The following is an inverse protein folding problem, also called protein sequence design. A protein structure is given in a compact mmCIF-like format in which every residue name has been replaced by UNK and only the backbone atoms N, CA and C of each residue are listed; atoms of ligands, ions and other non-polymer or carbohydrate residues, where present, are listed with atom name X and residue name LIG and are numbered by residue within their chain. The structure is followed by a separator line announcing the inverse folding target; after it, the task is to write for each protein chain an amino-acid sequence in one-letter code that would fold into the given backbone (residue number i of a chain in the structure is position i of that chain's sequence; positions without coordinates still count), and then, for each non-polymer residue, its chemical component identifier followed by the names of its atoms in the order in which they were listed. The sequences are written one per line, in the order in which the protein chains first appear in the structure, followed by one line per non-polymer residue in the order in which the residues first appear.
data_IF_180849844224
#
_entry.id   IF_180849844224
#
_cell.length_a   1.000
_cell.length_b   1.000
_cell.length_c   1.000
_cell.angle_alpha   90.00
_cell.angle_beta   90.00
_cell.angle_gamma   90.00
#
_symmetry.space_group_name_H-M   'P 1'
#
loop_
_entity.id
_entity.type
_entity.pdbx_description
1 polymer ?
#
# COMPACT_ATOMS: atom_id res chain seq x y z
N UNK A 1 -22.50 -13.77 17.09
CA UNK A 1 -21.67 -13.07 15.62
C UNK A 1 -20.05 -13.78 16.18
N UNK A 2 -19.37 -14.25 15.63
CA UNK A 2 -17.97 -14.68 16.08
C UNK A 2 -17.11 -13.20 15.46
N UNK A 3 -16.38 -13.08 16.36
CA UNK A 3 -15.58 -11.99 16.40
C UNK A 3 -14.71 -11.73 15.40
N UNK A 4 -14.15 -12.38 14.58
CA UNK A 4 -13.55 -12.82 13.60
C UNK A 4 -14.48 -11.39 12.40
N UNK A 5 -15.33 -12.29 12.62
CA UNK A 5 -16.85 -11.40 11.52
C UNK A 5 -17.02 -9.84 11.81
N UNK A 6 -17.08 -9.35 12.82
CA UNK A 6 -16.46 -7.83 13.32
C UNK A 6 -15.31 -7.69 12.70
N UNK A 7 -14.10 -8.22 12.89
CA UNK A 7 -13.32 -7.78 12.87
C UNK A 7 -12.89 -7.25 10.76
N UNK A 8 -13.58 -8.25 10.44
CA UNK A 8 -13.49 -8.38 8.78
C UNK A 8 -14.24 -6.77 8.05
N UNK A 9 -15.82 -6.74 8.76
CA UNK A 9 -16.28 -5.53 8.41
C UNK A 9 -15.25 -4.51 8.86
N UNK A 10 -14.99 -4.13 10.06
CA UNK A 10 -14.23 -3.10 10.59
C UNK A 10 -12.98 -3.07 9.37
N UNK A 11 -12.43 -3.82 8.76
CA UNK A 11 -11.09 -3.79 8.27
C UNK A 11 -11.16 -3.70 6.71
N UNK A 12 -12.89 -4.06 6.23
CA UNK A 12 -12.87 -3.49 5.17
C UNK A 12 -13.45 -1.65 5.15
N UNK A 13 -14.26 -1.14 6.21
CA UNK A 13 -14.78 -0.12 6.29
C UNK A 13 -12.98 0.90 6.62
N UNK A 14 -11.94 0.47 7.18
CA UNK A 14 -10.46 0.82 7.40
C UNK A 14 -10.30 0.92 5.57
N UNK A 15 -9.61 -0.48 5.08
CA UNK A 15 -9.65 -0.50 3.53
C UNK A 15 -10.27 0.45 2.67
N UNK A 16 -11.15 0.84 2.83
CA UNK A 16 -12.07 1.81 2.19
C UNK A 16 -11.64 3.40 2.35
N UNK A 17 -11.74 3.47 3.91
CA UNK A 17 -11.26 4.88 4.41
C UNK A 17 -9.88 4.98 3.99
N UNK A 18 -9.01 4.17 4.06
CA UNK A 18 -7.60 4.65 3.50
C UNK A 18 -7.20 4.83 2.72
N UNK A 19 -8.25 3.77 1.39
CA UNK A 19 -8.46 4.15 -0.13
C UNK A 19 -8.66 5.04 -0.23
N UNK A 20 -10.08 6.10 0.24
CA UNK A 20 -10.21 6.89 -0.42
C UNK A 20 -9.53 8.37 0.04
N UNK A 21 -9.31 8.07 1.21
CA UNK A 21 -7.95 9.13 1.82
C UNK A 21 -6.76 9.29 0.64
N UNK A 22 -6.13 7.95 0.36
CA UNK A 22 -4.62 8.33 -0.88
C UNK A 22 -5.33 8.56 -1.76
N UNK A 23 -6.52 8.47 -2.59
CA UNK A 23 -6.90 9.11 -3.47
C UNK A 23 -7.29 10.88 -3.46
N UNK A 24 -7.75 10.86 -2.34
CA UNK A 24 -8.24 12.47 -2.25
C UNK A 24 -6.71 13.67 -1.81
N UNK A 25 -5.65 12.77 -1.09
CA UNK A 25 -4.39 13.19 -0.45
C UNK A 25 -3.78 13.65 -2.06
N UNK A 26 -3.52 13.07 -2.81
CA UNK A 26 -2.23 12.60 -3.98
C UNK A 26 -3.17 12.84 -4.89
N UNK A 27 -4.19 14.07 -5.24
CA UNK A 27 -4.88 14.61 -6.09
C UNK A 27 -4.87 13.71 -7.45
N UNK A 28 -5.70 12.42 -7.02
CA UNK A 28 -5.73 10.63 -7.93
C UNK A 28 -4.86 10.62 -8.88
N UNK A 29 -3.43 10.81 -8.96
CA UNK A 29 -2.76 10.15 -9.84
C UNK A 29 -3.24 8.52 -9.82
N UNK A 30 -3.02 8.32 -10.91
CA UNK A 30 -3.61 7.06 -11.44
C UNK A 30 -3.08 5.82 -10.73
N UNK A 31 -1.84 6.07 -9.90
CA UNK A 31 -1.60 4.73 -9.00
C UNK A 31 -2.27 4.54 -7.56
N UNK A 32 -2.55 5.92 -7.22
CA UNK A 32 -3.90 6.30 -6.24
C UNK A 32 -5.64 5.68 -6.47
N UNK A 33 -5.81 6.10 -7.76
CA UNK A 33 -6.77 5.63 -8.36
C UNK A 33 -7.10 3.99 -7.93
N UNK A 34 -5.26 3.23 -8.58
CA UNK A 34 -5.46 1.92 -8.98
C UNK A 34 -5.64 1.53 -7.17
N UNK A 35 -4.78 2.32 -6.48
CA UNK A 35 -4.72 1.60 -4.83
C UNK A 35 -5.97 1.79 -4.37
N UNK A 36 -6.84 2.48 -4.64
CA UNK A 36 -8.60 2.75 -4.53
C UNK A 36 -9.32 1.86 -4.85
N UNK A 37 -9.19 1.31 -5.64
CA UNK A 37 -9.79 0.11 -6.68
C UNK A 37 -9.17 -0.82 -6.06
N UNK A 38 -7.46 -1.07 -5.11
CA UNK A 38 -7.66 -2.44 -4.97
C UNK A 38 -8.00 -2.59 -3.45
N UNK A 39 -8.27 -1.78 -2.62
CA UNK A 39 -8.62 -1.42 -1.21
C UNK A 39 -10.34 -1.27 -1.49
N UNK A 40 -10.85 -1.16 -2.67
CA UNK A 40 -12.16 -1.25 -2.87
C UNK A 40 -12.66 -2.98 -2.75
N UNK A 41 -11.56 -3.67 -4.40
CA UNK A 41 -11.81 -5.33 -4.12
C UNK A 41 -11.58 -6.33 -3.28
N UNK A 42 -10.20 -5.65 -1.99
CA UNK A 42 -10.23 -6.62 -0.80
C UNK A 42 -11.12 -6.20 0.36
N UNK A 43 -11.33 -4.62 0.58
CA UNK A 43 -12.72 -4.25 1.60
C UNK A 43 -13.92 -5.39 0.83
N UNK A 44 -14.88 -5.37 -0.30
CA UNK A 44 -15.10 -6.25 -0.86
C UNK A 44 -15.45 -7.69 -0.56
N UNK A 45 -14.09 -8.18 -0.65
CA UNK A 45 -13.92 -9.48 -0.28
C UNK A 45 -13.99 -9.36 1.04
N UNK A 46 -13.72 -8.69 2.44
CA UNK A 46 -13.78 -8.54 3.59
C UNK A 46 -15.15 -8.42 3.95
N UNK A 47 -15.96 -7.65 3.61
CA UNK A 47 -17.63 -7.66 3.75
C UNK A 47 -18.40 -9.18 3.10
N UNK A 48 -18.04 -9.73 2.46
CA UNK A 48 -18.40 -11.11 1.94
C UNK A 48 -17.89 -11.71 3.01
N UNK A 49 -16.83 -12.25 3.27
CA UNK A 49 -16.50 -12.79 4.74
C UNK A 49 -17.16 -12.62 6.14
N UNK A 50 -17.17 -11.21 6.39
CA UNK A 50 -17.61 -10.75 7.59
C UNK A 50 -19.84 -10.89 7.25
N UNK A 51 -19.84 -11.16 6.12
CA UNK A 51 -21.79 -10.72 6.23
C UNK A 51 -22.45 -12.09 5.96
N UNK A 52 -21.47 -13.03 5.34
CA UNK A 52 -21.97 -14.18 4.88
C UNK A 52 -22.53 -15.01 6.26
N UNK A 53 -22.44 -14.87 7.46
CA UNK A 53 -23.38 -15.80 8.27
C UNK A 53 -24.82 -14.84 8.55
N UNK A 54 -25.01 -13.73 7.64
CA UNK A 54 -26.48 -13.95 7.81
C UNK A 54 -26.98 -14.25 6.99
N UNK A 55 -26.42 -15.04 5.77
CA UNK A 55 -27.29 -15.76 4.98
C UNK A 55 -27.49 -16.87 5.11
N UNK A 56 -28.94 -17.37 4.75
CA UNK A 56 -29.85 -18.85 4.79
C UNK A 56 -28.68 -20.02 4.49
N UNK A 57 -28.86 -20.99 5.02
CA UNK A 57 -28.16 -22.10 4.48
C UNK A 57 -27.88 -22.26 3.50
N UNK A 58 -29.53 -22.20 2.41
CA UNK A 58 -29.44 -22.69 1.13
C UNK A 58 -28.39 -21.88 -0.30
N UNK A 59 -28.15 -20.59 0.67
CA UNK A 59 -27.50 -19.45 -0.09
C UNK A 59 -25.40 -19.57 0.46
N UNK A 60 -25.50 -20.53 1.29
CA UNK A 60 -24.36 -20.75 1.90
C UNK A 60 -22.77 -20.94 0.82
N UNK A 61 -23.17 -21.58 0.51
CA UNK A 61 -22.34 -22.22 -1.22
C UNK A 61 -22.06 -21.15 -2.01
N UNK A 62 -23.53 -20.50 -2.50
CA UNK A 62 -23.33 -19.24 -3.60
C UNK A 62 -22.85 -18.34 -2.99
N UNK A 63 -22.57 -17.85 -1.90
CA UNK A 63 -21.90 -16.65 -1.06
C UNK A 63 -20.58 -17.47 -0.69
N UNK A 64 -20.06 -18.64 -0.21
CA UNK A 64 -18.60 -18.89 -0.57
C UNK A 64 -18.03 -19.06 -1.75
N UNK A 65 -18.44 -19.10 -2.90
CA UNK A 65 -17.96 -18.98 -4.80
C UNK A 65 -17.70 -18.13 -4.66
N UNK A 66 -18.92 -16.62 -4.45
CA UNK A 66 -18.79 -15.27 -4.82
C UNK A 66 -17.70 -14.53 -4.07
N UNK A 67 -17.28 -15.13 -2.50
CA UNK A 67 -16.39 -14.53 -1.93
C UNK A 67 -15.05 -14.08 -2.86
N UNK A 68 -15.01 -14.84 -3.66
CA UNK A 68 -13.51 -15.41 -4.86
C UNK A 68 -13.49 -14.30 -6.03
N UNK A 69 -15.37 -13.41 -6.35
CA UNK A 69 -15.06 -12.27 -7.23
C UNK A 69 -14.15 -11.45 -6.99
N UNK A 70 -14.23 -10.59 -6.32
CA UNK A 70 -13.28 -9.64 -5.37
C UNK A 70 -11.76 -9.96 -5.39
N UNK A 71 -11.73 -11.08 -4.87
CA UNK A 71 -9.96 -11.60 -5.44
C UNK A 71 -9.44 -11.76 -6.14
N UNK A 72 -10.39 -11.99 -7.05
CA UNK A 72 -9.65 -12.42 -8.57
C UNK A 72 -9.40 -10.90 -9.65
N UNK A 73 -9.41 -9.70 -8.99
CA UNK A 73 -9.28 -8.52 -9.05
C UNK A 73 -7.98 -8.05 -9.26
N UNK A 74 -7.45 -8.13 -7.73
CA UNK A 74 -6.38 -7.97 -7.02
C UNK A 74 -4.65 -8.02 -7.42
N UNK A 75 -4.57 -9.40 -8.10
CA UNK A 75 -3.18 -9.50 -8.83
C UNK A 75 -3.32 -8.68 -9.87
N UNK A 76 -4.04 -8.21 -10.59
CA UNK A 76 -4.24 -7.25 -11.56
C UNK A 76 -4.09 -5.58 -11.16
N UNK A 77 -4.71 -5.24 -10.55
CA UNK A 77 -4.56 -4.02 -9.71
C UNK A 77 -3.42 -3.65 -9.37
N UNK A 78 -3.19 -4.33 -8.24
CA UNK A 78 -1.60 -4.84 -7.82
C UNK A 78 -0.67 -4.64 -8.45
N UNK A 79 -0.61 -5.72 -9.75
CA UNK A 79 0.66 -5.40 -10.50
C UNK A 79 0.54 -4.56 -11.38
N UNK A 80 -0.26 -3.42 -11.81
CA UNK A 80 -0.75 -2.15 -12.18
C UNK A 80 -0.25 -1.34 -11.45
N UNK A 81 -0.56 -1.18 -10.30
CA UNK A 81 0.41 -0.14 -9.09
C UNK A 81 1.57 -0.04 -9.29
N UNK A 82 2.42 -1.59 -9.38
CA UNK A 82 3.55 -1.82 -9.15
C UNK A 82 4.13 -1.10 -10.32
N UNK A 83 3.76 -1.79 -11.71
CA UNK A 83 3.98 -1.08 -12.65
C UNK A 83 4.33 0.48 -12.90
N UNK A 84 3.22 0.86 -12.72
CA UNK A 84 3.19 2.37 -12.54
C UNK A 84 4.28 3.26 -11.65
N UNK A 85 4.71 2.53 -10.71
CA UNK A 85 5.82 3.21 -9.26
C UNK A 85 7.08 3.21 -9.59
N UNK A 86 7.30 1.60 -10.40
CA UNK A 86 8.45 1.29 -10.45
C UNK A 86 9.33 1.18 -12.10
N UNK A 87 8.75 1.93 -13.22
CA UNK A 87 8.51 1.93 -14.44
C UNK A 87 8.89 0.96 -15.18
N UNK A 88 7.63 -0.30 -15.15
CA UNK A 88 7.63 -1.14 -16.01
C UNK A 88 7.29 -1.39 -17.26
N UNK A 89 7.95 -0.94 -18.68
CA UNK A 89 7.71 -0.98 -19.51
C UNK A 89 7.28 -1.99 -20.44
N UNK A 90 6.78 -2.80 -19.81
CA UNK A 90 6.61 -3.97 -20.62
C UNK A 90 4.78 -3.80 -21.25
N UNK A 91 4.91 -3.30 -22.17
CA UNK A 91 3.52 -3.01 -23.11
C UNK A 91 2.95 -4.27 -23.81
N UNK A 92 3.32 -5.64 -22.89
CA UNK A 92 2.53 -6.53 -23.16
C UNK A 92 1.60 -6.61 -23.78
N UNK A 93 1.15 -6.46 -24.80
CA UNK A 93 -0.28 -6.55 -25.41
C UNK A 93 -1.33 -8.19 -25.61
N UNK A 94 -0.32 -8.44 -25.83
CA UNK A 94 -0.74 -10.25 -25.75
C UNK A 94 -1.08 -11.20 -24.61
N UNK A 95 -0.09 -10.59 -23.21
CA UNK A 95 -0.64 -10.82 -22.05
C UNK A 95 -1.68 -10.17 -21.51
N UNK A 96 -1.81 -9.25 -21.89
CA UNK A 96 -3.35 -8.67 -21.54
C UNK A 96 -4.47 -9.28 -21.92
N UNK A 97 -4.47 -9.68 -23.44
CA UNK A 97 -5.67 -10.79 -23.95
C UNK A 97 -5.45 -11.84 -23.57
N UNK A 98 -4.60 -13.03 -23.15
CA UNK A 98 -4.66 -13.97 -22.68
C UNK A 98 -5.04 -13.83 -21.03
N UNK A 99 -4.65 -12.85 -19.95
CA UNK A 99 -5.16 -12.41 -18.90
C UNK A 99 -6.74 -12.17 -18.79
N UNK A 100 -6.91 -11.26 -20.03
CA UNK A 100 -8.51 -11.60 -20.27
C UNK A 100 -9.29 -12.44 -20.06
N UNK A 101 -9.11 -13.50 -20.81
CA UNK A 101 -9.59 -14.82 -21.37
C UNK A 101 -9.49 -15.52 -19.85
N UNK A 102 -8.15 -15.63 -19.25
CA UNK A 102 -8.11 -16.42 -18.09
C UNK A 102 -9.08 -16.09 -17.15
N UNK A 103 -8.90 -14.05 -17.01
CA UNK A 103 -9.95 -14.01 -15.76
C UNK A 103 -11.79 -14.08 -16.26
N UNK A 104 -11.93 -14.12 -17.35
CA UNK A 104 -13.62 -14.15 -17.44
C UNK A 104 -13.56 -15.33 -17.20
N UNK A 105 -12.87 -16.66 -17.55
CA UNK A 105 -12.99 -18.12 -17.45
C UNK A 105 -13.16 -18.31 -15.46
N UNK A 106 -12.03 -17.59 -14.68
CA UNK A 106 -12.04 -17.56 -13.71
C UNK A 106 -13.83 -16.98 -12.97
N UNK A 107 -13.90 -16.34 -13.18
CA UNK A 107 -15.15 -15.41 -13.06
C UNK A 107 -16.46 -16.23 -13.08
N UNK A 108 -16.39 -16.75 -14.25
CA UNK A 108 -17.32 -17.44 -14.67
C UNK A 108 -17.28 -19.21 -13.59
N UNK A 109 -16.71 -19.56 -13.57
CA UNK A 109 -16.55 -20.47 -12.77
C UNK A 109 -16.19 -20.69 -11.04
N UNK A 110 -16.27 -19.12 -10.44
CA UNK A 110 -16.77 -18.29 -8.92
C UNK A 110 -18.46 -17.82 -9.45
N UNK A 111 -19.05 -18.00 -10.42
CA UNK A 111 -20.10 -17.09 -10.45
C UNK A 111 -20.96 -18.31 -10.60
N UNK A 112 -20.84 -19.28 -11.39
CA UNK A 112 -21.45 -20.73 -11.59
C UNK A 112 -20.83 -21.39 -10.49
N UNK A 113 -20.83 -21.25 -9.25
CA UNK A 113 -20.41 -21.67 -8.08
C UNK A 113 -19.56 -23.32 -8.28
N UNK A 114 -19.00 -23.37 -9.72
CA UNK A 114 -17.74 -24.05 -9.88
C UNK A 114 -16.26 -24.35 -9.36
N UNK A 115 -16.29 -23.59 -8.38
CA UNK A 115 -15.30 -22.71 -7.45
C UNK A 115 -14.57 -23.89 -6.47
N UNK A 116 -15.45 -23.76 -5.81
CA UNK A 116 -15.86 -24.43 -3.86
C UNK A 116 -17.04 -25.19 -3.79
N UNK A 117 -16.78 -26.46 -3.93
CA UNK A 117 -17.70 -26.99 -2.90
C UNK A 117 -18.34 -27.25 -1.38
N UNK A 118 -19.65 -26.80 -1.03
CA UNK A 118 -19.41 -26.41 0.50
C UNK A 118 -19.56 -28.02 1.40
N UNK A 119 -19.03 -28.47 2.13
CA UNK A 119 -19.27 -29.23 2.86
C UNK A 119 -19.95 -29.63 4.27
N UNK A 120 -20.00 -28.40 4.99
CA UNK A 120 -20.73 -28.17 5.96
C UNK A 120 -21.15 -26.52 5.60
N UNK A 121 -22.19 -26.44 5.98
CA UNK A 121 -23.07 -24.86 5.82
C UNK A 121 -23.02 -24.24 6.75
N UNK A 122 -23.15 -25.27 7.94
CA UNK A 122 -22.66 -24.32 9.65
C UNK A 122 -21.60 -23.64 9.95
N UNK A 123 -20.64 -24.72 9.33
CA UNK A 123 -19.29 -24.23 9.47
C UNK A 123 -18.43 -23.56 8.49
N UNK A 124 -18.70 -23.24 7.04
CA UNK A 124 -18.07 -22.64 5.94
C UNK A 124 -17.51 -23.77 5.73
N UNK A 125 -17.50 -25.10 5.97
CA UNK A 125 -16.33 -26.10 5.62
C UNK A 125 -16.28 -26.54 4.20
N UNK A 126 -15.19 -26.36 3.19
CA UNK A 126 -15.45 -26.65 2.14
C UNK A 126 -13.99 -27.72 1.24
N UNK A 127 -14.60 -28.14 0.13
CA UNK A 127 -13.53 -29.11 -0.82
C UNK A 127 -13.06 -28.28 -2.03
N UNK A 128 -11.78 -28.39 -2.13
CA UNK A 128 -11.51 -27.46 -3.14
C UNK A 128 -11.05 -27.98 -4.51
N UNK A 129 -12.16 -27.51 -5.70
CA UNK A 129 -12.24 -28.25 -7.15
C UNK A 129 -10.85 -27.88 -7.98
N UNK A 130 -10.47 -28.38 -8.99
CA UNK A 130 -9.99 -27.75 -9.75
C UNK A 130 -9.36 -26.36 -9.77
N UNK A 131 -10.88 -25.78 -10.53
CA UNK A 131 -10.83 -24.62 -10.07
C UNK A 131 -10.89 -23.34 -8.90
N UNK A 132 -10.86 -23.65 -7.85
CA UNK A 132 -10.35 -23.10 -6.76
C UNK A 132 -8.44 -23.14 -7.17
N UNK A 133 -7.87 -24.43 -7.53
CA UNK A 133 -6.35 -24.73 -7.51
C UNK A 133 -6.20 -23.52 -8.66
N UNK A 134 -6.87 -24.06 -10.05
CA UNK A 134 -6.39 -22.51 -11.05
C UNK A 134 -6.54 -21.23 -10.46
N UNK A 135 -7.66 -20.38 -9.58
CA UNK A 135 -7.92 -19.26 -8.95
C UNK A 135 -6.37 -19.39 -8.17
N UNK A 136 -6.31 -20.00 -7.84
CA UNK A 136 -4.61 -19.50 -6.38
C UNK A 136 -3.45 -19.37 -7.56
N UNK A 137 -3.30 -20.37 -8.31
CA UNK A 137 -2.14 -20.78 -9.13
C UNK A 137 -2.22 -19.41 -10.39
N UNK A 138 -3.54 -18.63 -10.49
CA UNK A 138 -3.82 -17.14 -11.08
C UNK A 138 -3.36 -16.03 -10.23
N UNK A 139 -3.71 -16.14 -8.80
CA UNK A 139 -2.96 -15.01 -8.16
C UNK A 139 -1.41 -15.16 -7.43
N UNK A 140 -1.40 -16.26 -7.48
CA UNK A 140 0.45 -16.55 -7.36
C UNK A 140 1.31 -15.93 -7.89
N UNK A 141 1.05 -16.63 -9.43
CA UNK A 141 1.99 -15.69 -10.58
C UNK A 141 1.93 -14.54 -10.88
N UNK A 142 0.81 -14.26 -10.78
CA UNK A 142 0.54 -12.19 -10.85
C UNK A 142 1.54 -11.77 -9.96
N UNK A 143 1.00 -12.00 -8.49
CA UNK A 143 1.72 -11.64 -7.06
C UNK A 143 3.32 -11.77 -6.96
N UNK A 144 3.84 -12.66 -7.40
CA UNK A 144 4.85 -13.22 -7.31
C UNK A 144 5.94 -12.30 -8.31
N UNK A 145 5.11 -12.13 -9.88
CA UNK A 145 5.87 -11.18 -10.61
C UNK A 145 5.96 -10.26 -10.24
N UNK A 146 4.69 -9.14 -9.91
CA UNK A 146 4.58 -8.14 -9.35
C UNK A 146 6.00 -7.97 -7.86
N UNK A 147 6.09 -8.87 -7.08
CA UNK A 147 7.03 -9.34 -6.01
C UNK A 147 8.46 -9.16 -6.54
N UNK A 148 8.81 -9.85 -7.14
CA UNK A 148 10.08 -9.91 -8.17
C UNK A 148 10.37 -8.22 -8.47
N UNK A 149 9.37 -7.14 -9.55
CA UNK A 149 9.70 -6.45 -9.72
C UNK A 149 9.77 -5.46 -8.25
N UNK A 150 8.90 -5.35 -7.36
CA UNK A 150 9.69 -4.16 -6.29
C UNK A 150 10.86 -4.42 -5.63
N UNK A 151 11.04 -6.27 -5.20
CA UNK A 151 12.28 -6.50 -4.85
C UNK A 151 13.72 -6.28 -5.44
N UNK A 152 13.27 -6.28 -6.81
CA UNK A 152 14.44 -6.11 -7.86
C UNK A 152 14.87 -4.16 -7.06
N UNK A 153 13.66 -3.54 -7.37
CA UNK A 153 13.81 -1.97 -7.38
C UNK A 153 14.56 -1.80 -5.91
N UNK A 154 14.16 -2.48 -4.64
CA UNK A 154 15.12 -2.11 -3.77
C UNK A 154 16.67 -2.33 -4.02
N UNK A 155 17.28 -3.35 -4.72
CA UNK A 155 18.52 -3.61 -4.94
C UNK A 155 19.15 -2.37 -5.45
N UNK A 156 18.26 -2.32 -7.36
CA UNK A 156 18.67 -1.85 -7.84
C UNK A 156 18.26 0.17 -8.24
N UNK A 157 17.17 0.09 -7.38
CA UNK A 157 17.23 2.00 -6.95
C UNK A 157 17.77 2.26 -5.73
N UNK A 158 18.04 3.57 -5.94
CA UNK A 158 18.33 4.64 -5.12
C UNK A 158 17.03 5.57 -4.42
N UNK A 159 17.29 6.30 -3.35
CA UNK A 159 17.25 7.14 -2.88
C UNK A 159 15.35 6.94 -2.32
N UNK A 160 14.45 7.61 -2.65
CA UNK A 160 12.55 7.63 -2.40
C UNK A 160 12.29 6.48 -3.20
N UNK A 161 13.01 6.12 -4.67
CA UNK A 161 12.91 4.66 -5.08
C UNK A 161 12.48 3.53 -3.94
N UNK A 162 13.62 3.28 -3.64
CA UNK A 162 14.06 2.18 -3.12
C UNK A 162 13.92 2.02 -1.73
N UNK A 163 12.90 3.19 -1.03
CA UNK A 163 12.40 3.23 -0.17
C UNK A 163 10.93 2.82 -0.17
N UNK A 164 10.54 3.44 -1.03
CA UNK A 164 9.26 3.00 -1.91
C UNK A 164 8.68 1.32 -1.78
N UNK A 165 9.78 1.04 -2.50
CA UNK A 165 9.88 -0.11 -3.14
C UNK A 165 10.16 -1.26 -1.72
N UNK A 166 10.92 -0.94 -0.58
CA UNK A 166 11.08 -1.61 0.54
C UNK A 166 9.52 -1.93 1.34
N UNK A 167 9.09 -0.84 0.95
CA UNK A 167 7.73 -0.33 1.94
C UNK A 167 7.02 -1.28 1.28
N UNK A 168 6.20 -1.16 -0.15
CA UNK A 168 5.68 -2.41 -0.78
C UNK A 168 5.92 -3.64 -0.62
N UNK A 169 7.38 -4.11 -0.92
CA UNK A 169 7.63 -5.34 -0.27
C UNK A 169 6.99 -5.99 0.71
N UNK A 170 7.56 -5.03 1.98
CA UNK A 170 7.36 -5.64 3.45
C UNK A 170 5.52 -6.17 3.19
N UNK A 171 5.01 -4.59 2.94
CA UNK A 171 3.49 -4.60 3.46
C UNK A 171 3.12 -6.11 2.37
N UNK A 172 3.79 -6.47 1.13
CA UNK A 172 2.79 -7.39 0.20
C UNK A 172 3.24 -8.43 1.06
N UNK A 173 4.68 -9.01 1.65
CA UNK A 173 4.84 -10.63 2.16
C UNK A 173 4.32 -10.30 3.27
N UNK A 174 3.94 -9.31 4.55
CA UNK A 174 2.76 -9.55 5.61
C UNK A 174 1.53 -10.12 4.87
N UNK A 175 0.93 -9.43 4.47
CA UNK A 175 -0.24 -9.94 3.42
C UNK A 175 -0.27 -11.37 2.96
N UNK A 176 0.44 -11.28 2.21
CA UNK A 176 0.92 -13.29 1.71
C UNK A 176 1.01 -14.30 2.77
N UNK A 177 2.09 -13.52 3.87
CA UNK A 177 2.22 -15.03 4.91
C UNK A 177 0.59 -15.07 5.21
N UNK A 178 -0.12 -14.06 5.93
CA UNK A 178 -1.21 -14.35 6.17
C UNK A 178 -2.10 -14.93 5.24
N UNK A 179 -2.61 -14.26 3.72
CA UNK A 179 -3.61 -14.90 3.42
C UNK A 179 -2.76 -16.36 2.73
N UNK A 180 -2.16 -17.11 2.45
CA UNK A 180 -1.54 -18.38 1.86
C UNK A 180 -1.59 -19.31 3.08
N UNK A 181 -1.00 -18.70 4.27
CA UNK A 181 -1.63 -19.54 5.64
C UNK A 181 -3.57 -19.92 5.91
N UNK A 182 -4.21 -19.13 5.75
CA UNK A 182 -5.93 -19.27 6.15
C UNK A 182 -6.53 -19.57 5.10
N UNK A 183 -5.76 -19.56 3.91
CA UNK A 183 -6.81 -19.95 2.68
C UNK A 183 -6.19 -20.75 2.16
N UNK A 184 -4.88 -21.42 2.04
CA UNK A 184 -4.78 -22.77 1.74
C UNK A 184 -3.45 -23.95 2.60
N UNK A 185 -3.20 -23.16 3.71
CA UNK A 185 -2.83 -24.18 4.70
C UNK A 185 -3.32 -24.46 5.83
N UNK A 186 -3.69 -23.48 6.11
CA UNK A 186 -4.72 -24.32 7.15
C UNK A 186 -5.89 -25.62 7.00
N UNK A 187 -6.70 -24.56 5.54
CA UNK A 187 -8.03 -26.00 5.35
C UNK A 187 -6.97 -27.13 4.81
N UNK A 188 -6.21 -26.99 4.68
CA UNK A 188 -5.26 -28.76 4.44
C UNK A 188 -5.24 -29.17 5.37
N UNK A 189 -4.81 -28.84 6.70
CA UNK A 189 -5.16 -29.41 7.89
C UNK A 189 -6.82 -29.14 8.54
N UNK A 190 -7.21 -28.81 7.99
CA UNK A 190 -8.99 -28.81 8.10
C UNK A 190 -9.54 -27.90 8.94
N UNK A 191 -8.78 -26.92 9.02
CA UNK A 191 -8.47 -25.41 10.01
C UNK A 191 -9.27 -24.13 9.17
N UNK A 192 -10.39 -24.00 8.70
CA UNK A 192 -11.13 -22.72 7.92
C UNK A 192 -11.05 -21.86 8.47
N UNK A 193 -10.34 -20.86 8.08
CA UNK A 193 -9.65 -19.95 9.13
C UNK A 193 -9.68 -18.36 8.08
N UNK A 194 -10.36 -19.12 6.65
CA UNK A 194 -9.86 -17.59 5.66
C UNK A 194 -10.51 -16.75 6.45
N UNK A 195 -11.40 -16.21 6.98
CA UNK A 195 -11.97 -15.01 7.68
C UNK A 195 -10.95 -14.56 8.63
N UNK A 196 -9.63 -14.94 8.93
CA UNK A 196 -8.53 -14.74 9.42
C UNK A 196 -7.44 -13.87 8.88
N UNK A 197 -7.52 -13.91 7.63
CA UNK A 197 -6.41 -13.26 6.79
C UNK A 197 -5.99 -11.66 6.81
N UNK A 198 -7.64 -11.26 6.87
CA UNK A 198 -8.24 -9.65 7.69
C UNK A 198 -6.16 -9.06 8.05
N UNK A 199 -6.00 -9.60 8.82
CA UNK A 199 -4.74 -8.98 9.92
C UNK A 199 -3.93 -8.81 8.78
N UNK A 200 -3.31 -9.84 7.44
CA UNK A 200 -2.99 -8.91 6.71
C UNK A 200 -2.94 -7.68 6.44
N UNK A 201 -4.15 -7.47 5.74
CA UNK A 201 -4.53 -6.21 5.12
C UNK A 201 -3.98 -4.73 5.81
N UNK A 202 -4.50 -4.75 6.97
CA UNK A 202 -4.20 -3.99 7.64
C UNK A 202 -2.50 -3.06 7.75
N UNK A 203 -1.55 -4.16 8.02
CA UNK A 203 -0.32 -3.33 7.79
C UNK A 203 0.07 -3.27 6.39
N UNK A 204 -0.27 -4.03 5.27
CA UNK A 204 -0.47 -3.68 3.64
C UNK A 204 -0.61 -2.78 3.61
N UNK A 205 -1.97 -2.16 3.61
CA UNK A 205 -3.18 -1.02 3.29
C UNK A 205 -1.91 -0.13 3.55
N UNK A 206 -1.15 0.39 5.05
CA UNK A 206 -0.58 1.32 5.90
C UNK A 206 0.38 1.35 5.15
N UNK A 207 1.45 0.57 4.81
CA UNK A 207 2.76 0.18 4.16
C UNK A 207 2.49 0.98 2.97
N UNK A 208 1.79 0.27 1.41
CA UNK A 208 1.66 0.86 0.43
C UNK A 208 0.93 2.03 0.31
N UNK A 209 0.05 2.73 1.61
CA UNK A 209 -0.75 3.93 1.38
C UNK A 209 0.56 5.14 1.71
N UNK A 210 1.48 4.73 2.59
CA UNK A 210 2.58 5.88 2.69
C UNK A 210 3.61 5.60 1.57
N UNK A 211 3.89 4.39 1.22
CA UNK A 211 5.20 4.12 -0.41
C UNK A 211 4.37 4.77 -1.34
N UNK A 212 2.94 5.43 -1.39
CA UNK A 212 2.23 5.73 -2.74
C UNK A 212 1.98 7.53 -2.41
N UNK A 213 2.21 7.48 -1.47
CA UNK A 213 1.84 9.38 -0.64
C UNK A 213 3.00 10.13 -0.59
N UNK A 214 3.74 9.04 -0.35
CA UNK A 214 5.82 9.57 -0.28
C UNK A 214 6.04 9.91 -1.04
N UNK A 215 6.42 11.16 -1.56
CA UNK A 215 6.86 11.72 -3.06
C UNK A 215 8.40 11.87 -2.79
N UNK A 216 8.94 12.67 -1.96
CA UNK A 216 10.48 12.68 -1.17
C UNK A 216 10.47 13.25 0.01
N UNK A 217 10.98 12.24 0.89
CA UNK A 217 10.80 12.04 2.20
C UNK A 217 11.98 13.92 3.02
N UNK A 218 12.67 14.24 2.15
CA UNK A 218 13.34 15.27 2.75
C UNK A 218 12.12 17.00 1.98
N UNK A 219 11.65 16.68 1.31
CA UNK A 219 11.08 17.63 0.52
C UNK A 219 9.73 17.83 1.66
N UNK A 220 9.23 16.60 2.27
CA UNK A 220 8.46 16.26 3.58
C UNK A 220 8.47 17.28 4.74
N UNK A 221 9.89 16.57 4.67
CA UNK A 221 10.79 17.20 6.37
C UNK A 221 10.45 19.12 6.02
N UNK A 222 11.13 19.34 4.97
CA UNK A 222 11.45 20.87 4.77
C UNK A 222 9.92 21.42 4.71
N UNK A 223 8.50 20.62 4.56
CA UNK A 223 7.49 21.38 4.68
C UNK A 223 6.67 21.46 5.37
N UNK A 224 7.33 20.24 6.62
CA UNK A 224 7.01 20.12 7.79
C UNK A 224 7.39 21.48 8.84
N UNK A 225 9.08 21.69 8.42
CA UNK A 225 9.31 22.77 9.11
C UNK A 225 9.30 24.46 8.68
N UNK A 226 8.89 24.12 7.40
CA UNK A 226 7.75 25.09 7.09
C UNK A 226 6.89 26.06 7.36
N UNK A 227 6.20 24.60 8.39
CA UNK A 227 4.29 24.71 8.63
C UNK A 227 3.68 24.84 7.85
N UNK A 228 4.29 24.19 6.46
CA UNK A 228 3.12 23.98 5.41
C UNK A 228 1.63 22.93 5.39
N UNK A 229 0.66 22.80 4.85
CA UNK A 229 -0.59 21.79 5.17
C UNK A 229 0.12 20.50 4.45
N UNK A 230 0.34 19.53 5.00
CA UNK A 230 0.70 18.26 4.21
C UNK A 230 -0.22 17.49 4.48
N UNK A 231 -0.47 16.12 3.79
CA UNK A 231 -0.96 14.77 3.83
C UNK A 231 -0.88 14.08 5.34
N UNK A 232 -1.82 14.23 6.06
CA UNK A 232 -1.65 13.70 7.83
C UNK A 232 -0.49 12.25 8.00
N UNK A 233 -0.74 11.14 6.86
CA UNK A 233 -0.10 10.15 7.00
C UNK A 233 1.28 10.85 7.02
N UNK A 234 1.96 11.79 5.58
CA UNK A 234 3.50 11.75 5.13
C UNK A 234 3.90 12.66 6.62
N UNK A 235 2.93 13.70 7.02
CA UNK A 235 3.51 13.99 8.59
C UNK A 235 3.63 13.29 9.57
N UNK A 236 2.86 11.97 10.01
CA UNK A 236 3.44 10.95 10.90
C UNK A 236 4.20 10.33 10.39
N UNK A 237 4.58 9.62 9.03
CA UNK A 237 5.49 8.56 8.90
C UNK A 237 6.97 9.12 8.95
N UNK A 238 6.95 10.68 8.30
CA UNK A 238 8.09 11.06 7.56
C UNK A 238 9.54 11.26 8.91
N UNK A 239 9.16 10.61 10.00
CA UNK A 239 10.36 10.12 10.70
C UNK A 239 10.66 8.82 10.85
N UNK A 240 9.82 8.07 11.02
CA UNK A 240 9.89 6.43 9.86
C UNK A 240 10.43 6.54 8.79
N UNK A 241 9.89 6.98 7.72
CA UNK A 241 10.41 6.74 6.37
C UNK A 241 11.72 7.94 6.72
N UNK A 242 12.86 8.96 7.08
CA UNK A 242 13.87 9.23 6.98
C UNK A 242 14.66 8.11 8.16
N UNK A 243 14.31 7.56 9.05
CA UNK A 243 14.77 6.54 9.87
C UNK A 243 15.14 5.31 8.74
N UNK A 244 14.14 4.89 7.93
CA UNK A 244 13.95 3.76 6.88
C UNK A 244 15.26 4.64 5.73
N UNK A 245 15.24 5.48 5.18
CA UNK A 245 15.95 6.04 4.11
C UNK A 245 17.76 6.03 4.83
N UNK A 246 17.70 6.21 5.77
CA UNK A 246 19.56 6.58 6.21
C UNK A 246 19.67 4.84 6.51
N UNK A 247 18.79 4.04 6.68
CA UNK A 247 19.40 2.62 6.89
C UNK A 247 19.41 1.93 5.49
N UNK A 248 18.25 2.17 4.89
CA UNK A 248 18.63 1.86 3.14
C UNK A 248 19.05 2.25 2.11
N UNK A 249 19.32 3.30 2.46
CA UNK A 249 20.30 4.28 1.38
C UNK A 249 21.42 5.68 2.18
N UNK A 250 21.86 5.32 3.06
CA UNK A 250 23.08 5.74 4.00
C UNK A 250 23.49 6.92 3.07
N UNK A 251 24.53 6.93 1.94
CA UNK A 251 25.06 7.30 1.23
C UNK A 251 24.23 8.70 0.33
N UNK A 252 23.28 8.34 -0.27
CA UNK A 252 21.97 9.36 -0.97
C UNK A 252 21.26 10.43 -0.02
N UNK A 253 20.90 9.53 1.53
CA UNK A 253 20.51 9.87 2.73
C UNK A 253 21.70 11.08 3.23
N UNK A 254 22.88 10.95 3.10
CA UNK A 254 23.87 11.53 3.55
C UNK A 254 23.90 13.20 2.94
N UNK A 255 24.13 12.60 1.71
CA UNK A 255 23.90 13.49 0.24
C UNK A 255 22.89 14.91 0.39
N UNK A 256 22.07 14.00 0.05
CA UNK A 256 20.80 15.06 0.29
C UNK A 256 20.28 16.07 1.91
N UNK A 257 20.84 15.10 2.76
CA UNK A 257 21.12 15.98 4.32
C UNK A 257 21.82 17.24 4.34
N UNK A 258 23.01 16.65 3.72
CA UNK A 258 24.00 18.27 3.37
C UNK A 258 23.69 18.68 2.69
N UNK A 259 22.87 19.15 1.29
CA UNK A 259 22.65 19.40 0.62
C UNK A 259 21.52 20.69 1.53
N UNK A 260 20.91 20.05 1.89
CA UNK A 260 19.53 20.55 2.69
C UNK A 260 20.12 21.82 3.59
N UNK A 261 21.07 20.94 4.63
CA UNK A 261 21.27 21.93 5.19
C UNK A 261 22.37 22.85 4.56
N UNK A 262 22.97 22.83 3.61
CA UNK A 262 23.69 23.56 3.06
C UNK A 262 22.73 24.95 2.23
N UNK A 263 21.68 24.77 1.96
CA UNK A 263 20.55 25.35 1.86
C UNK A 263 20.32 26.37 2.45
N UNK A 264 19.92 25.51 3.73
CA UNK A 264 20.00 26.66 5.16
C UNK A 264 20.76 27.17 5.28
N UNK A 265 22.04 27.52 5.34
CA UNK A 265 23.42 27.72 5.34
C UNK A 265 23.37 29.28 4.43
N UNK A 266 23.16 28.81 3.40
CA UNK A 266 23.49 30.02 2.26
C UNK A 266 21.70 31.12 2.44
N UNK A 267 20.92 30.39 2.42
CA UNK A 267 19.26 31.27 2.95
C UNK A 267 19.77 32.32 3.95
N UNK A 268 20.54 31.25 5.00
CA UNK A 268 20.75 32.45 6.43
C UNK A 268 21.69 33.37 5.62
N UNK A 269 23.02 33.29 5.19
CA UNK A 269 24.00 33.76 4.83
C UNK A 269 23.83 35.12 3.91
N UNK A 270 22.46 34.88 2.58
CA UNK A 270 21.69 35.49 1.73
C UNK A 270 21.22 36.26 2.69
N UNK A 271 20.21 36.39 3.56
CA UNK A 271 19.18 36.72 4.08
C UNK A 271 20.20 37.74 5.44
N UNK A 272 20.92 37.88 5.78
CA UNK A 272 21.82 38.50 6.86
C UNK A 272 22.74 39.61 6.04
N UNK A 273 23.43 38.82 4.35
CA UNK A 273 23.69 39.83 3.89
C UNK A 273 22.98 41.19 3.00
N UNK A 274 21.58 40.44 2.79
CA UNK A 274 20.26 41.94 2.30
C UNK A 274 19.72 42.30 3.17
N UNK A 275 20.35 42.41 4.73
CA UNK A 275 19.74 43.13 5.46
C UNK A 275 20.83 43.92 6.50
N UNK A 276 22.15 43.56 5.67
CA UNK A 276 23.47 44.56 6.14
C UNK A 276 23.52 45.29 4.91
N UNK A 277 23.40 45.27 3.68
CA UNK A 277 23.00 46.10 2.50
C UNK A 277 22.26 46.88 2.77
N UNK A 278 20.61 46.82 3.02
CA UNK A 278 19.85 47.84 3.08
C UNK A 278 19.03 48.43 4.22
N UNK A 279 20.17 47.84 5.35
CA UNK A 279 19.38 48.52 6.88
C UNK A 279 20.64 48.67 7.53
N UNK A 280 20.74 49.99 7.99
CA UNK A 280 21.82 50.20 8.96
C UNK A 280 20.95 49.92 10.74
N UNK A 281 21.18 48.41 10.35
CA UNK A 281 21.49 47.91 11.66
C UNK A 281 22.69 47.19 12.67
N UNK A 282 22.50 46.98 13.70
CA UNK A 282 23.89 46.52 14.50
C UNK A 282 24.05 45.43 13.94
N UNK A 283 25.08 44.42 14.07
CA UNK A 283 25.37 43.13 13.71
C UNK A 283 24.35 42.02 15.26
N UNK A 284 24.70 42.23 16.05
CA UNK A 284 23.35 41.66 16.75
C UNK A 284 21.83 41.44 16.45
N UNK A 285 21.53 42.89 16.29
CA UNK A 285 19.87 42.94 15.75
C UNK A 285 20.15 42.05 14.63
N UNK A 286 20.82 42.36 13.56
CA UNK A 286 20.40 41.52 11.80
C UNK A 286 20.49 40.08 12.58
N UNK A 287 21.14 39.53 13.35
CA UNK A 287 21.14 37.99 13.51
C UNK A 287 19.87 37.90 14.65
N UNK A 288 19.91 38.60 15.35
CA UNK A 288 18.63 38.31 16.02
C UNK A 288 17.38 37.89 15.10
N UNK A 289 17.25 39.23 13.84
CA UNK A 289 16.38 39.09 12.92
C UNK A 289 16.13 37.73 12.36
N UNK A 290 17.25 37.44 12.03
CA UNK A 290 17.20 36.02 10.98
C UNK A 290 17.29 34.71 11.78
N UNK A 291 17.81 35.05 12.91
CA UNK A 291 17.45 33.78 14.19
C UNK A 291 15.75 33.94 14.26
N UNK A 292 15.18 34.60 14.23
CA UNK A 292 13.83 35.08 14.30
C UNK A 292 12.94 34.28 13.06
N UNK A 293 13.68 34.10 12.09
CA UNK A 293 13.15 34.30 10.65
C UNK A 293 13.36 32.85 10.52
N UNK A 294 14.59 32.21 10.46
CA UNK A 294 15.09 30.48 10.69
C UNK A 294 14.78 29.81 12.44
N UNK A 295 13.73 30.36 13.14
CA UNK A 295 14.32 29.65 14.53
C UNK A 295 13.52 27.99 14.24
N UNK A 296 12.35 27.68 13.55
CA UNK A 296 12.08 26.53 13.50
C UNK A 296 13.48 25.57 12.28
N UNK A 297 13.83 26.08 11.94
CA UNK A 297 15.22 25.57 11.08
C UNK A 297 16.67 24.87 11.72
N UNK A 298 16.67 26.03 12.80
CA UNK A 298 17.91 25.71 13.65
C UNK A 298 17.96 25.28 14.46
N UNK A 299 16.58 24.43 15.04
CA UNK A 299 16.26 23.59 16.66
C UNK A 299 17.28 22.14 15.90
#
# INVERSE_FOLDING_TARGET
MNTANVYNILVAIFLLSIGCYVKRAGKSKEAQKQFFLLCMALATWMFFHGLRIFLPEEFREIALNWTLIPILFVPRILHKIVNLMFDSSENLKELKLFHSIVLVYLLSCAFFCNAISIRDTSKFTYMYNYSYHLINAYALLYISYSYYLMFRSIFRSKGDLRIRAFLFSSGSIIALIFTITCTWVLPYFGLYWASRSVFGFLPFALFWSIAILHYDAFEIREHILDGKKLPFLNRISSFLVLCLFRILDPNEYYMRLLISKANVVLSVTSKNHELAMRMDLEKFERAEMVAGIYQNRIK
#
